data_IF_687447754212
#
_entry.id   IF_687447754212
#
_cell.length_a   1.000
_cell.length_b   1.000
_cell.length_c   1.000
_cell.angle_alpha   90.00
_cell.angle_beta   90.00
_cell.angle_gamma   90.00
#
_symmetry.space_group_name_H-M   'P 1'
#
loop_
_entity.id
_entity.type
_entity.pdbx_description
1 polymer ?
#
# COMPACT_ATOMS: atom_id res chain seq x y z
N UNK A 1 -20.24 -17.19 29.39
CA UNK A 1 -18.38 -16.27 30.22
C UNK A 1 -17.57 -17.23 28.83
N UNK A 2 -17.66 -18.29 28.73
CA UNK A 2 -16.98 -19.37 27.78
C UNK A 2 -16.85 -18.70 25.88
N UNK A 3 -17.71 -17.89 25.39
CA UNK A 3 -18.13 -17.75 24.07
C UNK A 3 -17.15 -16.80 23.49
N UNK A 4 -17.47 -15.63 24.46
CA UNK A 4 -16.40 -14.55 24.35
C UNK A 4 -15.07 -14.89 23.66
N UNK A 5 -14.68 -15.48 24.86
CA UNK A 5 -12.93 -16.42 24.72
C UNK A 5 -12.91 -16.79 22.83
N UNK A 6 -13.62 -17.81 22.86
CA UNK A 6 -13.94 -18.62 21.52
C UNK A 6 -13.71 -17.73 20.00
N UNK A 7 -14.93 -16.29 20.13
CA UNK A 7 -14.94 -15.65 19.37
C UNK A 7 -13.69 -14.77 18.95
N UNK A 8 -13.32 -13.98 19.68
CA UNK A 8 -11.75 -13.25 20.07
C UNK A 8 -10.90 -13.97 19.54
N UNK A 9 -10.83 -15.49 19.61
CA UNK A 9 -9.50 -16.39 19.18
C UNK A 9 -9.77 -16.63 17.98
N UNK A 10 -10.95 -16.64 17.98
CA UNK A 10 -10.83 -17.28 16.07
C UNK A 10 -10.56 -15.54 15.21
N UNK A 11 -11.57 -14.96 15.44
CA UNK A 11 -11.22 -13.26 14.85
C UNK A 11 -9.61 -13.08 14.50
N UNK A 12 -9.12 -13.20 15.71
CA UNK A 12 -7.43 -13.05 15.66
C UNK A 12 -6.85 -13.94 14.41
N UNK A 13 -7.26 -15.18 14.87
CA UNK A 13 -6.92 -16.43 13.80
C UNK A 13 -7.43 -15.99 12.31
N UNK A 14 -7.91 -15.02 12.07
CA UNK A 14 -8.55 -14.53 10.90
C UNK A 14 -7.94 -13.74 10.34
N UNK A 15 -7.57 -12.86 11.01
CA UNK A 15 -7.01 -11.24 10.94
C UNK A 15 -5.21 -11.41 10.79
N UNK A 16 -4.43 -12.78 11.34
CA UNK A 16 -3.28 -12.60 10.99
C UNK A 16 -3.12 -13.45 10.03
N UNK A 17 -4.28 -14.08 8.93
CA UNK A 17 -3.72 -13.61 7.16
C UNK A 17 -3.91 -12.65 6.45
N UNK A 18 -4.33 -11.81 7.23
CA UNK A 18 -4.70 -10.37 6.12
C UNK A 18 -3.31 -9.96 5.46
N UNK A 19 -2.39 -9.91 5.73
CA UNK A 19 -1.00 -9.78 5.20
C UNK A 19 -0.56 -10.77 3.83
N UNK A 20 -0.76 -11.81 4.21
CA UNK A 20 -0.58 -13.14 3.37
C UNK A 20 -1.97 -13.22 2.45
N UNK A 21 -2.92 -12.87 2.85
CA UNK A 21 -4.56 -13.20 1.40
C UNK A 21 -5.55 -12.45 1.97
N UNK A 22 -5.00 -11.18 1.67
CA UNK A 22 -6.21 -10.39 1.54
C UNK A 22 -7.60 -10.70 1.27
N UNK A 23 -7.66 -11.64 0.42
CA UNK A 23 -8.95 -12.17 -0.46
C UNK A 23 -9.95 -13.35 -0.03
N UNK A 24 -8.97 -14.42 0.69
CA UNK A 24 -9.67 -15.39 1.19
C UNK A 24 -9.70 -14.84 2.66
N UNK A 25 -9.41 -13.65 3.70
CA UNK A 25 -9.30 -12.77 4.55
C UNK A 25 -10.83 -12.18 4.49
N UNK A 26 -10.97 -11.79 3.13
CA UNK A 26 -12.01 -11.10 3.35
C UNK A 26 -13.32 -12.32 3.16
N UNK A 27 -13.19 -12.90 2.45
CA UNK A 27 -14.43 -14.16 2.59
C UNK A 27 -15.08 -14.65 3.88
N UNK A 28 -13.51 -14.82 4.54
CA UNK A 28 -13.66 -15.42 5.94
C UNK A 28 -14.19 -14.31 7.00
N UNK A 29 -14.39 -13.13 6.91
CA UNK A 29 -14.67 -12.11 7.34
C UNK A 29 -15.91 -11.72 7.51
N UNK A 30 -16.01 -11.70 6.14
CA UNK A 30 -18.33 -11.72 5.43
C UNK A 30 -18.70 -12.97 6.11
N UNK A 31 -18.28 -13.96 6.13
CA UNK A 31 -19.16 -15.38 7.13
C UNK A 31 -18.73 -14.98 8.28
N UNK A 32 -17.58 -14.40 9.50
CA UNK A 32 -17.73 -14.35 10.52
C UNK A 32 -19.05 -12.88 10.84
N UNK A 33 -19.07 -12.13 9.88
CA UNK A 33 -19.77 -10.54 10.74
C UNK A 33 -21.40 -11.02 9.99
N UNK A 34 -21.36 -11.62 9.32
CA UNK A 34 -22.81 -12.43 8.93
C UNK A 34 -23.62 -13.31 10.59
N UNK A 35 -22.72 -13.57 11.22
CA UNK A 35 -23.03 -14.43 12.28
C UNK A 35 -23.11 -13.54 13.34
N UNK A 36 -21.98 -12.31 13.23
CA UNK A 36 -21.86 -11.39 14.61
C UNK A 36 -21.92 -10.21 14.33
N UNK A 37 -23.22 -9.77 13.96
CA UNK A 37 -23.11 -8.58 13.16
C UNK A 37 -23.17 -7.04 14.01
N UNK A 38 -22.74 -7.59 15.34
CA UNK A 38 -22.43 -6.17 16.28
C UNK A 38 -21.05 -6.11 16.93
N UNK A 39 -19.88 -7.16 16.24
CA UNK A 39 -19.33 -6.77 16.79
C UNK A 39 -18.39 -5.84 16.12
N UNK A 40 -18.01 -5.15 16.48
CA UNK A 40 -17.52 -3.78 16.18
C UNK A 40 -16.27 -3.62 15.41
N UNK A 41 -15.02 -4.86 16.63
CA UNK A 41 -14.19 -4.83 15.84
C UNK A 41 -13.86 -5.75 14.53
N UNK A 42 -14.18 -6.61 14.25
CA UNK A 42 -14.45 -7.23 13.03
C UNK A 42 -14.84 -6.45 12.21
N UNK A 43 -15.96 -5.69 12.47
CA UNK A 43 -16.48 -4.71 11.36
C UNK A 43 -15.49 -3.38 11.00
N UNK A 44 -14.35 -2.78 11.77
CA UNK A 44 -13.76 -2.05 11.56
C UNK A 44 -12.56 -2.85 10.39
N UNK A 45 -12.21 -4.23 11.00
CA UNK A 45 -11.34 -5.27 10.40
C UNK A 45 -11.40 -5.33 9.02
N UNK A 46 -12.84 -5.23 8.62
CA UNK A 46 -13.60 -5.54 7.76
C UNK A 46 -13.67 -4.19 6.29
N UNK A 47 -13.91 -3.59 7.56
CA UNK A 47 -13.78 -2.02 6.62
C UNK A 47 -12.50 -1.86 6.21
N UNK A 48 -11.33 -2.06 6.75
CA UNK A 48 -10.16 -2.18 6.14
C UNK A 48 -9.41 -2.62 5.46
N UNK A 49 -10.22 -3.87 5.24
CA UNK A 49 -10.01 -4.91 4.51
C UNK A 49 -10.17 -4.88 2.83
N UNK A 50 -11.73 -4.15 2.98
CA UNK A 50 -12.82 -3.71 1.93
C UNK A 50 -11.43 -2.78 1.21
N UNK A 51 -11.22 -1.83 1.82
CA UNK A 51 -10.08 -0.65 1.39
C UNK A 51 -9.10 -1.50 1.07
N UNK A 52 -8.29 -2.28 1.21
CA UNK A 52 -7.15 -2.99 0.83
C UNK A 52 -7.03 -3.46 -0.57
N UNK A 53 -8.54 -3.72 -0.61
CA UNK A 53 -8.95 -4.83 -2.03
C UNK A 53 -9.47 -4.04 -2.94
N UNK A 54 -9.48 -2.32 -2.66
CA UNK A 54 -10.41 -1.68 -3.41
C UNK A 54 -11.69 -1.33 -3.50
N UNK A 55 -12.60 -1.69 -2.66
CA UNK A 55 -14.17 -1.90 -2.72
C UNK A 55 -14.20 -0.50 -1.47
N UNK A 56 -14.30 0.28 -2.03
CA UNK A 56 -14.47 1.73 -1.61
C UNK A 56 -15.76 2.14 -1.33
N UNK A 57 -16.71 1.50 -2.26
CA UNK A 57 -18.20 2.13 -2.09
C UNK A 57 -18.76 0.99 -0.60
N UNK A 58 -17.91 0.01 -0.50
CA UNK A 58 -18.35 -1.09 0.54
C UNK A 58 -18.17 -0.56 1.23
N UNK A 59 -17.23 -0.30 1.65
CA UNK A 59 -16.22 0.19 2.46
C UNK A 59 -16.97 1.76 2.97
N UNK A 60 -17.53 2.51 2.52
CA UNK A 60 -18.37 3.73 2.47
C UNK A 60 -19.53 3.44 3.26
N UNK A 61 -20.10 2.15 2.56
CA UNK A 61 -21.46 1.72 3.01
C UNK A 61 -21.40 1.26 4.49
N UNK A 62 -20.47 0.24 4.50
CA UNK A 62 -20.20 -0.20 6.41
C UNK A 62 -20.24 0.63 6.93
N UNK A 63 -19.16 2.12 6.72
CA UNK A 63 -19.04 3.07 7.80
C UNK A 63 -20.20 4.11 8.33
N UNK A 64 -20.80 4.08 7.31
CA UNK A 64 -22.35 4.90 7.24
C UNK A 64 -23.33 4.27 8.24
N UNK A 65 -23.16 2.49 7.99
CA UNK A 65 -23.99 2.02 8.78
C UNK A 65 -23.48 1.70 10.08
N UNK A 66 -22.81 1.86 10.21
CA UNK A 66 -22.13 2.11 11.91
C UNK A 66 -22.80 3.08 12.70
N UNK A 67 -21.79 4.63 11.61
CA UNK A 67 -22.63 5.69 12.28
C UNK A 67 -23.90 6.26 12.45
N UNK A 68 -24.81 5.41 11.69
CA UNK A 68 -26.38 5.25 11.77
C UNK A 68 -26.76 4.48 13.23
N UNK A 69 -25.88 3.79 13.35
CA UNK A 69 -26.63 2.40 14.17
C UNK A 69 -26.00 2.44 15.66
N UNK A 70 -24.86 3.42 16.13
CA UNK A 70 -24.03 3.21 17.53
C UNK A 70 -23.97 4.26 18.13
N UNK A 71 -24.31 4.31 19.00
CA UNK A 71 -23.34 4.84 20.15
C UNK A 71 -22.14 5.03 20.69
N UNK A 72 -20.91 5.13 19.26
CA UNK A 72 -19.74 5.45 19.25
C UNK A 72 -19.40 5.38 20.31
N UNK A 73 -18.04 4.91 21.16
CA UNK A 73 -17.08 4.67 21.98
C UNK A 73 -15.86 5.84 21.19
N UNK A 74 -15.47 6.18 21.70
CA UNK A 74 -14.54 7.59 20.93
C UNK A 74 -13.25 6.42 20.63
N UNK A 75 -12.70 5.11 20.98
CA UNK A 75 -11.69 4.38 20.03
C UNK A 75 -12.32 3.87 18.60
N UNK A 76 -13.52 3.61 18.65
CA UNK A 76 -14.64 3.59 17.74
C UNK A 76 -14.44 4.51 16.32
N UNK A 77 -14.76 5.58 17.21
CA UNK A 77 -14.88 6.85 16.27
C UNK A 77 -13.84 7.15 15.77
N UNK A 78 -12.56 7.37 16.27
CA UNK A 78 -10.77 7.50 15.78
C UNK A 78 -10.95 6.57 15.02
N UNK A 79 -11.39 5.59 14.57
CA UNK A 79 -11.17 4.11 14.14
C UNK A 79 -11.82 4.64 12.65
N UNK A 80 -13.25 4.60 12.95
CA UNK A 80 -13.94 5.35 11.87
C UNK A 80 -13.70 6.42 11.01
N UNK A 81 -13.17 7.72 11.48
CA UNK A 81 -12.50 9.01 10.41
C UNK A 81 -11.05 8.09 9.87
N UNK A 82 -10.06 7.80 10.88
CA UNK A 82 -9.14 7.22 9.35
C UNK A 82 -9.39 6.24 8.90
N UNK A 83 -10.47 5.26 9.22
CA UNK A 83 -11.15 4.29 7.60
C UNK A 83 -11.45 5.27 6.85
N UNK A 84 -12.08 6.40 6.82
CA UNK A 84 -12.93 7.24 6.15
C UNK A 84 -11.94 7.89 5.80
N UNK A 85 -10.84 8.47 5.94
CA UNK A 85 -9.70 9.74 5.10
C UNK A 85 -9.36 8.76 4.36
N UNK A 86 -8.86 7.34 4.48
CA UNK A 86 -8.46 6.30 3.60
C UNK A 86 -9.13 6.46 2.56
N UNK A 87 -10.41 6.17 2.61
CA UNK A 87 -11.24 6.11 1.89
C UNK A 87 -12.03 7.12 0.91
N UNK A 88 -11.65 8.27 1.36
CA UNK A 88 -11.56 9.81 0.21
C UNK A 88 -10.51 10.09 -0.01
N UNK A 89 -9.26 9.64 0.81
CA UNK A 89 -7.90 9.69 -0.07
C UNK A 89 -7.62 8.96 -1.62
N UNK A 90 -8.29 7.24 -1.16
CA UNK A 90 -8.32 6.84 -2.88
C UNK A 90 -8.97 6.72 -3.56
N UNK A 91 -10.57 7.40 -3.20
CA UNK A 91 -11.57 8.09 -4.35
C UNK A 91 -11.46 9.47 -5.01
N UNK A 92 -10.59 9.77 -4.58
CA UNK A 92 -9.43 11.20 -5.02
C UNK A 92 -10.79 12.79 -4.22
N UNK A 93 -11.44 12.15 -3.45
CA UNK A 93 -12.27 13.12 -2.84
C UNK A 93 -11.23 13.80 -1.83
N UNK A 94 -10.63 14.60 -2.67
CA UNK A 94 -9.51 15.51 -1.27
C UNK A 94 -10.04 16.55 -0.86
N UNK A 95 -10.83 17.46 -1.50
CA UNK A 95 -11.87 18.01 -0.17
C UNK A 95 -12.18 17.56 1.31
N UNK A 96 -12.75 16.80 1.24
CA UNK A 96 -13.17 16.17 1.81
C UNK A 96 -11.89 15.06 3.37
N UNK A 97 -10.94 14.73 1.95
CA UNK A 97 -10.08 14.20 2.83
C UNK A 97 -9.57 15.22 3.91
N UNK A 98 -9.28 16.43 3.10
CA UNK A 98 -8.94 17.69 3.93
C UNK A 98 -9.70 18.22 4.80
N UNK A 99 -10.40 18.44 5.18
CA UNK A 99 -11.83 18.50 6.14
C UNK A 99 -11.77 17.63 7.29
N UNK A 100 -11.75 16.36 6.91
CA UNK A 100 -11.61 15.82 7.70
C UNK A 100 -10.04 15.73 8.63
N UNK A 101 -9.17 15.70 7.66
CA UNK A 101 -7.45 16.10 8.34
C UNK A 101 -7.76 17.19 9.29
N UNK A 102 -8.61 18.33 9.16
CA UNK A 102 -8.23 19.80 9.96
C UNK A 102 -9.11 19.31 11.09
N UNK A 103 -10.53 18.89 10.81
CA UNK A 103 -11.38 18.93 12.01
C UNK A 103 -10.61 17.86 13.23
N UNK A 104 -9.91 16.71 12.63
CA UNK A 104 -9.53 15.53 13.04
C UNK A 104 -7.96 15.50 14.07
N UNK A 105 -7.21 16.89 13.46
CA UNK A 105 -5.60 16.87 13.25
C UNK A 105 -4.96 16.08 14.19
N UNK A 106 -5.32 16.69 15.80
CA UNK A 106 -4.35 16.54 16.52
C UNK A 106 -4.57 14.57 17.42
N UNK A 107 -5.51 14.14 16.91
CA UNK A 107 -5.68 12.43 17.15
C UNK A 107 -5.22 11.66 16.38
N UNK A 108 -5.13 12.15 14.99
CA UNK A 108 -4.86 11.59 13.38
C UNK A 108 -3.48 11.75 13.62
N UNK A 109 -2.66 12.83 14.18
CA UNK A 109 -1.16 12.75 14.45
C UNK A 109 -0.81 12.26 15.82
N UNK A 110 -1.79 11.73 16.27
CA UNK A 110 -1.20 10.57 17.05
C UNK A 110 -1.55 9.11 16.95
N UNK A 111 -2.04 8.89 15.84
CA UNK A 111 -2.39 7.64 14.69
C UNK A 111 -1.28 6.99 13.96
N UNK A 112 -0.60 8.19 12.86
CA UNK A 112 -0.45 9.01 12.03
C UNK A 112 0.49 9.64 12.38
N UNK A 113 2.23 8.84 12.03
CA UNK A 113 3.12 9.52 12.39
C UNK A 113 3.45 11.07 10.89
N UNK A 114 2.49 10.53 9.69
CA UNK A 114 3.30 11.27 8.50
C UNK A 114 2.19 12.04 8.19
N UNK A 115 1.00 12.48 8.91
CA UNK A 115 -0.48 13.12 8.75
C UNK A 115 -0.22 14.62 8.12
N UNK A 116 1.31 15.20 7.72
CA UNK A 116 1.70 16.49 7.64
C UNK A 116 1.80 16.17 6.21
N UNK A 117 2.36 14.68 5.80
CA UNK A 117 2.66 14.74 4.67
C UNK A 117 1.46 14.25 3.46
N UNK A 118 0.40 13.55 4.04
CA UNK A 118 -1.09 13.36 3.58
C UNK A 118 -1.84 15.02 3.09
N UNK A 119 -1.86 15.61 4.20
CA UNK A 119 -2.36 17.06 4.56
C UNK A 119 -2.30 17.52 3.09
N UNK A 120 -0.68 17.83 3.27
CA UNK A 120 -0.09 18.70 1.86
C UNK A 120 -0.28 18.35 0.30
N UNK A 121 0.05 16.55 0.57
CA UNK A 121 -0.83 15.83 -0.66
C UNK A 121 -1.82 16.84 -1.05
N UNK A 122 -3.61 16.31 -0.24
CA UNK A 122 -4.53 17.05 -0.64
C UNK A 122 -4.40 18.14 -0.89
N UNK A 123 -3.97 19.42 0.00
CA UNK A 123 -3.53 20.72 -0.31
C UNK A 123 -3.31 20.76 -1.62
N UNK A 124 -1.95 20.18 -2.59
CA UNK A 124 -1.57 20.57 -3.82
C UNK A 124 -2.46 19.81 -4.58
N UNK A 125 -3.65 19.14 -4.52
CA UNK A 125 -4.75 18.62 -5.42
C UNK A 125 -6.07 19.25 -5.34
N UNK A 126 -6.21 19.97 -4.23
CA UNK A 126 -7.26 21.18 -4.08
C UNK A 126 -7.24 22.51 -4.72
N UNK A 127 -6.05 23.25 -3.84
CA UNK A 127 -5.54 24.45 -4.53
C UNK A 127 -4.86 24.98 -5.70
N UNK A 128 -4.63 23.65 -6.25
CA UNK A 128 -2.97 23.69 -6.84
C UNK A 128 -1.93 24.60 -6.90
N UNK A 129 -1.66 25.00 -5.40
CA UNK A 129 -0.76 25.76 -4.81
C UNK A 129 0.45 25.22 -4.78
N UNK A 130 1.42 25.63 -6.38
CA UNK A 130 2.78 25.19 -6.24
C UNK A 130 3.75 25.93 -4.86
N UNK A 131 3.26 26.09 -3.67
CA UNK A 131 3.70 26.60 -2.60
C UNK A 131 5.07 24.97 -2.41
N UNK A 132 6.06 25.74 -3.44
CA UNK A 132 7.30 24.63 -2.99
C UNK A 132 8.33 24.79 -2.06
N UNK A 133 7.74 25.34 -0.57
CA UNK A 133 8.12 25.24 0.62
C UNK A 133 9.74 24.33 0.14
N UNK A 134 10.85 24.67 0.38
CA UNK A 134 12.31 23.22 0.34
C UNK A 134 11.98 22.20 1.66
N UNK A 135 10.57 21.25 1.35
CA UNK A 135 10.42 20.36 2.28
C UNK A 135 11.91 18.82 1.77
N UNK A 136 12.71 18.71 2.54
CA UNK A 136 13.82 18.25 2.36
C UNK A 136 13.64 16.77 2.33
N UNK A 137 11.91 16.27 2.71
CA UNK A 137 11.76 14.57 3.06
C UNK A 137 11.38 14.25 1.74
N UNK A 138 12.10 13.19 0.93
CA UNK A 138 11.54 12.53 -0.41
C UNK A 138 10.31 12.40 -0.87
N UNK A 139 9.69 12.08 0.53
CA UNK A 139 8.10 11.18 -0.20
C UNK A 139 7.24 12.65 -0.08
N UNK A 140 7.33 13.51 0.28
CA UNK A 140 7.13 14.92 0.21
C UNK A 140 7.44 15.45 -1.17
N UNK A 141 8.47 15.37 -1.54
CA UNK A 141 8.56 15.78 -2.64
C UNK A 141 8.59 15.34 -3.58
N UNK A 142 8.21 14.04 -3.83
CA UNK A 142 7.49 13.15 -4.80
C UNK A 142 6.16 13.12 -4.88
N UNK A 143 5.28 13.44 -3.70
CA UNK A 143 3.79 13.74 -3.55
C UNK A 143 3.72 14.96 -4.56
N UNK A 144 4.95 16.23 -4.10
CA UNK A 144 4.17 17.47 -4.92
C UNK A 144 4.93 18.02 -6.52
N UNK A 145 6.07 17.26 -6.62
CA UNK A 145 6.51 17.42 -8.00
C UNK A 145 7.50 15.74 -8.51
N UNK A 146 6.58 14.83 -8.74
CA UNK A 146 7.41 13.68 -9.34
C UNK A 146 8.47 13.61 -9.90
N UNK A 147 9.72 12.97 -9.46
CA UNK A 147 10.70 12.64 -10.89
C UNK A 147 11.16 11.19 -10.77
N UNK A 148 11.27 10.50 -11.70
CA UNK A 148 11.77 9.24 -11.53
C UNK A 148 13.27 9.40 -11.57
N UNK A 149 14.02 10.66 -11.62
CA UNK A 149 15.69 10.51 -11.92
C UNK A 149 15.90 10.03 -9.80
N UNK A 150 15.23 11.13 -9.39
CA UNK A 150 15.40 11.41 -7.53
C UNK A 150 14.52 9.99 -7.24
N UNK A 151 13.66 9.20 -7.56
CA UNK A 151 13.33 7.95 -7.56
C UNK A 151 14.36 7.17 -7.75
N UNK A 152 15.32 6.90 -8.64
CA UNK A 152 16.32 6.37 -8.85
C UNK A 152 17.53 6.94 -8.00
N UNK A 153 17.89 7.68 -7.88
CA UNK A 153 18.94 8.50 -6.72
C UNK A 153 18.52 7.63 -4.99
N UNK A 154 16.98 7.64 -5.13
CA UNK A 154 16.90 7.31 -3.61
C UNK A 154 17.13 5.89 -3.34
N UNK A 155 16.38 4.91 -4.49
CA UNK A 155 16.50 3.46 -5.09
C UNK A 155 18.60 3.09 -4.48
N UNK A 156 19.20 4.16 -5.39
CA UNK A 156 20.46 3.91 -4.90
C UNK A 156 21.63 4.24 -3.54
N UNK A 157 20.75 5.36 -2.79
CA UNK A 157 20.82 5.33 -1.78
C UNK A 157 20.82 4.58 -0.56
N UNK A 158 19.42 3.98 -0.73
CA UNK A 158 19.04 2.70 0.20
C UNK A 158 20.03 1.42 -0.43
N UNK A 159 19.99 1.42 -1.44
CA UNK A 159 20.48 -0.11 -1.53
C UNK A 159 21.75 0.35 -1.54
N UNK A 160 22.31 1.05 -2.14
CA UNK A 160 24.03 1.04 -2.46
C UNK A 160 24.74 1.69 -1.27
N UNK A 161 24.13 1.70 0.13
CA UNK A 161 24.95 2.11 1.22
C UNK A 161 24.45 1.63 2.80
N UNK A 162 24.92 0.41 3.19
CA UNK A 162 25.26 -0.47 4.41
C UNK A 162 24.06 -1.08 4.49
N UNK A 163 24.34 -2.52 4.73
CA UNK A 163 23.49 -3.58 5.95
C UNK A 163 22.50 -4.27 5.32
N UNK A 164 22.15 -5.82 5.59
CA UNK A 164 20.81 -5.97 5.30
C UNK A 164 20.62 -6.05 3.70
N UNK A 165 20.27 -5.54 2.92
CA UNK A 165 19.39 -5.61 1.89
C UNK A 165 20.34 -4.63 0.56
N UNK A 166 20.30 -5.54 -0.64
CA UNK A 166 21.15 -5.78 -1.60
C UNK A 166 20.34 -5.85 -2.83
N UNK A 167 19.98 -4.95 -3.91
CA UNK A 167 19.58 -5.70 -5.31
C UNK A 167 20.89 -6.20 -5.97
N UNK A 168 20.66 -7.39 -6.70
CA UNK A 168 21.70 -7.80 -7.10
C UNK A 168 22.38 -7.05 -8.42
N UNK A 169 21.68 -6.62 -9.40
CA UNK A 169 21.76 -5.78 -10.44
C UNK A 169 21.21 -4.58 -10.95
N UNK A 170 21.88 -3.08 -10.81
CA UNK A 170 21.37 -1.90 -10.88
C UNK A 170 20.73 -1.67 -11.92
N UNK A 171 21.41 -2.78 -13.44
CA UNK A 171 21.15 -2.61 -14.74
C UNK A 171 19.92 -3.66 -14.96
N UNK A 172 20.02 -4.31 -14.74
CA UNK A 172 18.33 -5.28 -14.50
C UNK A 172 16.95 -4.41 -13.87
N UNK A 173 17.46 -3.75 -12.93
CA UNK A 173 16.77 -2.69 -12.18
C UNK A 173 16.06 -1.51 -13.50
N UNK A 174 16.80 -1.51 -14.17
CA UNK A 174 16.32 -0.27 -15.40
C UNK A 174 15.39 -0.93 -16.31
N UNK A 175 15.90 -2.41 -16.57
CA UNK A 175 14.99 -3.31 -17.56
C UNK A 175 13.68 -3.55 -16.81
N UNK A 176 13.55 -3.89 -15.01
CA UNK A 176 12.64 -4.41 -14.45
C UNK A 176 11.35 -2.94 -14.71
N UNK A 177 12.20 -1.77 -13.98
CA UNK A 177 11.54 -0.51 -14.07
C UNK A 177 10.66 -0.15 -14.90
N UNK A 178 11.19 -0.44 -16.69
CA UNK A 178 10.74 -0.33 -17.78
C UNK A 178 9.21 -1.17 -18.01
N UNK A 179 9.89 -2.47 -17.45
CA UNK A 179 8.58 -3.46 -17.98
C UNK A 179 7.37 -3.22 -16.59
N UNK A 180 7.75 -2.92 -15.46
CA UNK A 180 6.53 -2.77 -14.50
C UNK A 180 5.84 -1.02 -15.11
N UNK A 181 6.80 -0.27 -15.62
CA UNK A 181 5.78 1.04 -15.68
C UNK A 181 4.52 0.78 -17.14
N UNK A 182 5.03 -0.26 -17.98
CA UNK A 182 4.22 -0.76 -19.26
C UNK A 182 3.21 -1.87 -18.33
N UNK A 183 3.06 -2.53 -17.01
CA UNK A 183 2.20 -3.61 -16.48
C UNK A 183 1.25 -2.61 -15.21
N UNK A 184 2.02 -1.56 -15.09
CA UNK A 184 1.00 -1.00 -13.39
C UNK A 184 -0.31 -0.58 -14.20
N UNK A 185 -0.80 -0.03 -15.32
CA UNK A 185 -2.06 0.36 -15.37
C UNK A 185 -3.21 -0.71 -15.67
N UNK A 186 -3.16 -1.56 -15.67
CA UNK A 186 -3.60 -2.71 -15.55
C UNK A 186 -3.62 -3.87 -14.89
N UNK A 187 -2.46 -3.63 -13.80
CA UNK A 187 -2.77 -4.68 -12.66
C UNK A 187 -3.29 -4.66 -11.79
N UNK A 188 -3.62 -5.46 -10.44
CA UNK A 188 -3.98 -5.22 -9.60
C UNK A 188 -3.30 -5.13 -8.47
N UNK A 189 -3.65 -4.05 -7.65
CA UNK A 189 -2.96 -3.65 -6.45
C UNK A 189 -3.56 -4.01 -5.19
N UNK A 190 -2.94 -3.58 -4.08
CA UNK A 190 -3.17 -3.13 -2.49
C UNK A 190 -3.25 -2.67 -1.93
N UNK A 191 -4.01 -1.31 -1.58
CA UNK A 191 -4.39 -0.24 -0.80
C UNK A 191 -3.64 -0.34 0.30
N UNK A 192 -2.76 0.01 0.73
CA UNK A 192 -2.08 -0.58 2.21
C UNK A 192 -2.26 0.73 2.94
N UNK A 193 -1.88 2.19 2.55
CA UNK A 193 -1.56 3.33 2.94
C UNK A 193 -2.55 4.01 2.87
N UNK A 194 -2.55 5.14 2.30
CA UNK A 194 -3.54 6.43 2.00
C UNK A 194 -3.68 6.48 0.51
N UNK A 195 -2.80 6.38 -0.38
CA UNK A 195 -2.34 6.81 -1.96
C UNK A 195 -1.30 6.07 -2.04
N UNK A 196 -0.60 4.61 -1.30
CA UNK A 196 0.05 4.00 -1.53
C UNK A 196 -0.54 2.89 -2.14
N UNK A 197 -0.43 2.37 -3.50
CA UNK A 197 -1.20 1.31 -4.53
C UNK A 197 0.30 0.63 -4.17
N UNK A 198 -0.12 -0.71 -4.24
CA UNK A 198 1.38 -2.03 -3.66
C UNK A 198 1.02 -3.34 -4.63
N UNK A 199 2.13 -3.09 -5.70
CA UNK A 199 2.26 -4.44 -6.38
C UNK A 199 3.00 -5.00 -6.32
N UNK A 200 2.94 -6.71 -6.81
CA UNK A 200 3.84 -7.27 -6.16
C UNK A 200 4.42 -8.01 -7.08
N UNK A 201 5.59 -8.22 -7.21
CA UNK A 201 6.65 -9.06 -8.68
C UNK A 201 7.86 -10.21 -7.99
N UNK A 202 7.91 -10.86 -9.22
CA UNK A 202 9.11 -12.08 -8.77
C UNK A 202 9.74 -12.09 -9.90
N UNK A 203 10.92 -11.95 -9.38
CA UNK A 203 12.19 -11.91 -9.92
C UNK A 203 13.22 -12.66 -8.98
N UNK A 204 13.77 -14.18 -9.34
CA UNK A 204 14.34 -15.05 -8.77
C UNK A 204 15.70 -14.75 -8.24
N UNK A 205 16.40 -14.49 -7.29
CA UNK A 205 17.00 -13.76 -6.72
C UNK A 205 17.70 -12.60 -7.10
N UNK A 206 16.60 -11.53 -7.12
CA UNK A 206 16.32 -10.49 -6.73
C UNK A 206 17.03 -9.41 -6.18
N UNK A 207 16.91 -9.99 -4.87
CA UNK A 207 18.25 -9.32 -3.84
C UNK A 207 18.21 -10.47 -2.44
N UNK A 208 19.32 -9.55 -1.99
CA UNK A 208 19.55 -10.31 -0.52
C UNK A 208 19.32 -9.77 0.43
N UNK A 209 17.99 -10.11 1.58
CA UNK A 209 17.64 -10.17 2.51
C UNK A 209 18.04 -10.33 4.04
N UNK A 210 18.89 -10.06 5.09
CA UNK A 210 19.62 -10.89 5.85
C UNK A 210 20.28 -11.46 5.33
N UNK A 211 21.53 -11.64 4.79
CA UNK A 211 21.98 -12.67 4.25
C UNK A 211 21.22 -14.00 3.24
N UNK A 212 19.99 -13.90 3.31
CA UNK A 212 18.95 -14.89 2.23
C UNK A 212 18.44 -14.12 0.97
N UNK A 213 19.04 -15.02 -0.14
CA UNK A 213 18.58 -14.54 -1.32
C UNK A 213 17.18 -14.86 -1.62
N UNK A 214 16.35 -13.70 -1.73
CA UNK A 214 14.85 -13.40 -1.73
C UNK A 214 14.46 -12.81 -3.28
N UNK A 215 13.34 -13.46 -3.69
CA UNK A 215 12.90 -14.31 -5.05
C UNK A 215 11.63 -12.52 -5.58
N UNK A 216 11.37 -12.11 -4.94
CA UNK A 216 10.21 -10.90 -4.81
C UNK A 216 10.10 -9.85 -4.09
N UNK A 217 9.52 -8.87 -4.60
CA UNK A 217 9.71 -7.56 -4.15
C UNK A 217 8.45 -6.85 -4.75
N UNK A 218 8.16 -5.82 -3.55
CA UNK A 218 7.19 -4.87 -3.79
C UNK A 218 7.57 -3.35 -4.47
N UNK A 219 6.67 -3.19 -4.81
CA UNK A 219 6.60 -1.89 -6.02
C UNK A 219 5.52 -0.98 -5.23
N UNK A 220 5.94 0.24 -4.95
CA UNK A 220 4.75 1.22 -4.19
C UNK A 220 4.71 2.17 -5.67
N UNK A 221 3.38 2.91 -5.49
CA UNK A 221 3.26 3.45 -6.42
C UNK A 221 2.25 4.62 -5.93
N UNK A 222 2.34 6.34 -6.46
CA UNK A 222 0.75 7.16 -5.80
C UNK A 222 -0.08 6.62 -6.84
N UNK A 223 -1.23 6.29 -5.85
CA UNK A 223 -2.35 6.23 -6.53
C UNK A 223 -3.06 7.33 -7.62
N UNK A 224 -3.55 6.52 -8.64
CA UNK A 224 -3.89 7.38 -10.27
C UNK A 224 -3.03 7.69 -10.91
N UNK A 225 -1.10 7.62 -10.16
CA UNK A 225 -0.48 8.02 -11.20
C UNK A 225 0.79 7.33 -11.94
N UNK A 226 0.99 5.95 -11.21
CA UNK A 226 1.60 5.01 -12.04
C UNK A 226 3.10 5.25 -11.38
N UNK A 227 3.48 6.42 -10.73
CA UNK A 227 4.41 6.95 -10.05
C UNK A 227 5.10 6.09 -9.10
N UNK A 228 6.49 5.30 -9.04
CA UNK A 228 6.92 4.76 -8.35
C UNK A 228 7.53 5.57 -7.60
N UNK A 229 7.12 5.53 -5.61
CA UNK A 229 7.55 6.25 -4.91
C UNK A 229 8.76 5.04 -4.18
N UNK A 230 8.32 3.82 -4.00
CA UNK A 230 9.27 3.11 -3.75
C UNK A 230 9.35 1.56 -4.26
N UNK A 231 10.41 0.90 -4.24
CA UNK A 231 10.33 -0.73 -4.67
C UNK A 231 11.46 -1.43 -3.43
N UNK A 232 11.46 -2.10 -3.18
CA UNK A 232 11.95 -2.86 -1.63
C UNK A 232 11.35 -4.42 -2.13
N UNK A 233 12.75 -5.40 -1.78
CA UNK A 233 12.57 -6.66 -1.64
C UNK A 233 11.72 -7.59 -0.56
N UNK A 234 11.06 -7.89 -0.81
CA UNK A 234 10.33 -8.84 0.10
C UNK A 234 10.89 -10.62 0.62
N UNK A 235 10.87 -10.85 1.79
CA UNK A 235 11.04 -12.21 2.05
C UNK A 235 10.29 -13.37 1.89
N UNK A 236 8.71 -12.98 1.69
CA UNK A 236 7.78 -13.87 1.57
C UNK A 236 6.71 -13.16 1.17
N UNK A 237 5.79 -13.40 0.30
CA UNK A 237 4.95 -12.92 -0.44
C UNK A 237 3.90 -14.27 -0.69
N UNK A 238 4.17 -15.13 -0.17
CA UNK A 238 3.12 -15.93 -0.16
C UNK A 238 1.25 -16.12 -0.16
N UNK A 239 1.33 -16.24 -1.29
CA UNK A 239 -0.49 -16.26 -1.63
C UNK A 239 -0.81 -14.89 -1.86
N UNK A 240 0.00 -13.78 -1.45
CA UNK A 240 -0.41 -12.73 -2.59
C UNK A 240 -0.24 -12.38 -4.25
N UNK A 241 -1.25 -11.84 -5.12
CA UNK A 241 -1.12 -11.50 -6.18
C UNK A 241 0.15 -11.29 -7.18
N UNK A 242 0.74 -11.55 -7.26
CA UNK A 242 2.02 -11.56 -8.31
C UNK A 242 2.07 -11.36 -10.03
N UNK A 243 2.98 -10.64 -10.03
CA UNK A 243 3.37 -11.18 -11.63
C UNK A 243 4.64 -11.80 -11.81
N UNK A 244 5.04 -12.89 -12.74
CA UNK A 244 6.44 -13.35 -12.45
C UNK A 244 7.38 -12.57 -14.07
N UNK A 245 8.15 -12.02 -13.39
CA UNK A 245 9.27 -11.31 -14.10
C UNK A 245 10.50 -12.01 -15.07
N UNK A 246 10.29 -13.17 -14.24
CA UNK A 246 11.75 -13.87 -14.89
C UNK A 246 11.85 -14.29 -16.44
N UNK A 247 10.84 -13.96 -17.26
CA UNK A 247 10.76 -14.28 -18.99
C UNK A 247 12.06 -12.87 -19.48
N UNK A 248 12.01 -12.17 -18.40
CA UNK A 248 13.12 -11.03 -18.99
C UNK A 248 14.62 -11.54 -18.64
N UNK A 249 14.57 -12.49 -18.58
CA UNK A 249 16.27 -12.60 -18.33
C UNK A 249 16.47 -13.77 -19.23
N UNK A 250 16.12 -14.69 -19.83
CA UNK A 250 16.00 -15.45 -21.00
C UNK A 250 15.97 -14.16 -22.29
N UNK A 251 15.02 -13.20 -22.37
CA UNK A 251 15.22 -11.99 -23.29
C UNK A 251 16.61 -11.91 -23.47
N UNK A 252 17.68 -11.73 -22.14
CA UNK A 252 19.06 -10.73 -22.10
C UNK A 252 19.89 -12.53 -22.81
N UNK A 253 19.69 -13.51 -23.08
CA UNK A 253 20.76 -14.10 -23.96
C UNK A 253 20.34 -14.27 -24.80
N UNK A 254 19.50 -13.84 -25.88
CA UNK A 254 19.39 -14.07 -27.15
C UNK A 254 19.74 -12.41 -27.53
N UNK A 255 19.89 -11.14 -26.66
CA UNK A 255 20.54 -10.18 -27.17
C UNK A 255 22.30 -10.20 -26.92
N UNK A 256 22.75 -11.46 -26.18
CA UNK A 256 24.73 -11.43 -26.45
C UNK A 256 24.49 -12.21 -27.51
N UNK A 257 23.96 -13.29 -27.48
CA UNK A 257 24.25 -14.19 -28.97
C UNK A 257 23.85 -13.41 -30.79
N UNK A 258 23.58 -12.71 -30.37
CA UNK A 258 23.47 -11.52 -31.61
C UNK A 258 24.62 -10.76 -31.54
N UNK A 259 25.11 -10.32 -30.49
CA UNK A 259 26.52 -9.67 -30.76
C UNK A 259 27.84 -10.57 -30.90
N UNK A 260 27.61 -11.61 -30.52
CA UNK A 260 28.95 -12.14 -30.49
C UNK A 260 29.21 -13.18 -32.12
N UNK A 261 27.93 -12.78 -32.71
CA UNK A 261 28.05 -13.44 -34.01
C UNK A 261 27.91 -12.39 -35.50
N UNK A 262 28.50 -10.65 -34.89
CA UNK A 262 28.75 -9.83 -35.70
C UNK A 262 30.10 -9.28 -35.74
#
# INVERSE_FOLDING_TARGET
METINKNESNLQSIIKNYEIDPYMTLLFLEDYIEKNRNDENALLSYISLLITVGRFEDALYCIKSIEDSLSLTNNIYKHIVYLKLKVMMYMGDYERALDIIDNAYKFLQSMINDIGYYKVYCEQRVYKNKDKNEYDNYIVKQFIDYSFADFIMYCKNLYCKKSEIEFFDCESMKILLVEINKLLPNKECLHKGFIEDNYYFKYDNCAIVNGVSVDYFTVITLHESANILMMYPQEKIYNLPYTDLNYLRENKQEVVYVKEKL
#
